data_IF_102500044689
#
_entry.id   IF_102500044689
#
_cell.length_a   1.000
_cell.length_b   1.000
_cell.length_c   1.000
_cell.angle_alpha   90.00
_cell.angle_beta   90.00
_cell.angle_gamma   90.00
#
_symmetry.space_group_name_H-M   'P 1'
#
loop_
_entity.id
_entity.type
_entity.pdbx_description
1 polymer ?
#
# COMPACT_ATOMS: atom_id res chain seq x y z
N UNK A 1 -6.69 -30.82 -10.65
CA UNK A 1 -7.05 -30.34 -9.10
C UNK A 1 -6.01 -29.52 -8.54
N UNK A 2 -5.12 -30.83 -8.95
CA UNK A 2 -3.54 -30.09 -8.30
C UNK A 2 -3.20 -28.01 -8.84
N UNK A 3 -3.73 -28.74 -10.30
CA UNK A 3 -3.15 -26.94 -10.73
C UNK A 3 -3.58 -25.89 -10.62
N UNK A 4 -4.71 -26.36 -10.17
CA UNK A 4 -5.37 -25.25 -9.34
C UNK A 4 -5.39 -24.28 -7.86
N UNK A 5 -4.71 -25.45 -7.11
CA UNK A 5 -3.82 -24.84 -6.16
C UNK A 5 -2.78 -24.15 -5.90
N UNK A 6 -1.60 -24.62 -6.93
CA UNK A 6 -0.56 -24.17 -7.22
C UNK A 6 -1.12 -22.65 -8.07
N UNK A 7 -1.72 -22.55 -8.78
CA UNK A 7 -1.78 -21.24 -9.21
C UNK A 7 -2.48 -20.19 -8.12
N UNK A 8 -2.76 -20.27 -7.09
CA UNK A 8 -3.50 -19.89 -5.85
C UNK A 8 -2.71 -19.84 -5.15
N UNK A 9 -1.51 -20.23 -4.92
CA UNK A 9 0.02 -19.90 -3.71
C UNK A 9 0.58 -18.87 -4.54
N UNK A 10 0.48 -19.32 -6.01
CA UNK A 10 1.37 -18.45 -6.80
C UNK A 10 0.93 -16.87 -6.75
N UNK A 11 -0.58 -16.84 -6.64
CA UNK A 11 -1.19 -15.37 -6.55
C UNK A 11 -0.83 -14.96 -5.55
N UNK A 12 -0.80 -15.23 -4.54
CA UNK A 12 -0.91 -15.64 -2.88
C UNK A 12 1.09 -14.58 -2.66
N UNK A 13 1.34 -15.44 -3.28
CA UNK A 13 3.22 -14.84 -3.25
C UNK A 13 3.07 -13.63 -3.42
N UNK A 14 2.68 -13.96 -4.88
CA UNK A 14 2.50 -12.12 -5.56
C UNK A 14 2.32 -11.04 -4.81
N UNK A 15 1.25 -11.13 -4.17
CA UNK A 15 0.00 -10.45 -3.70
C UNK A 15 1.18 -9.86 -1.82
N UNK A 16 1.65 -10.70 -1.22
CA UNK A 16 2.15 -10.59 -0.25
C UNK A 16 3.69 -9.78 -0.58
N UNK A 17 4.27 -10.47 -1.57
CA UNK A 17 5.23 -9.67 -2.24
C UNK A 17 5.29 -8.17 -2.77
N UNK A 18 3.97 -8.22 -3.27
CA UNK A 18 3.35 -6.84 -3.93
C UNK A 18 3.25 -5.41 -2.33
N UNK A 19 2.77 -6.15 -2.07
CA UNK A 19 2.50 -5.55 -0.19
C UNK A 19 4.09 -5.35 0.81
N UNK A 20 4.27 -6.31 0.79
CA UNK A 20 5.90 -5.93 1.02
C UNK A 20 6.51 -4.70 0.53
N UNK A 21 6.88 -4.65 -1.29
CA UNK A 21 7.53 -3.29 -1.70
C UNK A 21 6.60 -2.65 -1.52
N UNK A 22 5.24 -2.35 -1.49
CA UNK A 22 4.71 -1.42 -1.19
C UNK A 22 5.41 -0.56 0.23
N UNK A 23 4.93 -1.53 1.23
CA UNK A 23 5.44 -1.19 2.54
C UNK A 23 6.73 -1.03 2.51
N UNK A 24 7.43 -1.24 2.09
CA UNK A 24 8.81 -0.67 1.98
C UNK A 24 9.45 0.81 1.05
N UNK A 25 8.27 1.08 0.37
CA UNK A 25 8.23 2.48 -0.46
C UNK A 25 7.70 3.34 0.79
N UNK A 26 6.83 3.05 1.70
CA UNK A 26 5.96 4.06 2.61
C UNK A 26 7.28 4.20 3.70
N UNK A 27 7.67 2.75 4.10
CA UNK A 27 8.75 3.32 5.07
C UNK A 27 9.82 4.40 4.28
N UNK A 28 10.58 3.92 3.25
CA UNK A 28 11.43 5.11 3.13
C UNK A 28 11.29 6.28 3.21
N UNK A 29 9.40 6.76 2.48
CA UNK A 29 9.28 7.78 2.32
C UNK A 29 9.14 8.69 3.83
N UNK A 30 8.53 7.78 4.60
CA UNK A 30 8.32 8.35 6.61
C UNK A 30 9.56 8.31 7.13
N UNK A 31 10.40 7.76 7.03
CA UNK A 31 12.15 7.78 7.41
C UNK A 31 12.57 8.97 6.80
N UNK A 32 12.30 9.32 5.26
CA UNK A 32 12.76 10.32 4.50
C UNK A 32 12.51 12.05 5.04
N UNK A 33 11.03 11.69 5.55
CA UNK A 33 10.38 13.68 5.36
C UNK A 33 10.41 13.51 6.91
N UNK A 34 11.20 15.03 7.66
CA UNK A 34 11.11 15.76 8.14
C UNK A 34 9.65 16.37 8.77
N UNK A 35 9.33 16.75 10.30
CA UNK A 35 8.35 17.18 10.51
C UNK A 35 7.89 18.48 10.40
N UNK A 36 9.13 19.13 9.98
CA UNK A 36 9.09 21.01 10.17
C UNK A 36 7.95 21.71 9.23
N UNK A 37 7.89 21.52 8.48
CA UNK A 37 6.91 21.96 7.97
C UNK A 37 5.15 21.22 7.99
N UNK A 38 4.00 22.36 7.81
CA UNK A 38 2.66 21.99 8.00
C UNK A 38 2.31 20.89 6.82
N UNK A 39 2.76 21.15 5.48
CA UNK A 39 2.96 20.19 4.74
C UNK A 39 3.48 18.84 4.83
N UNK A 40 4.63 18.66 5.79
CA UNK A 40 5.26 17.92 5.63
C UNK A 40 4.08 16.91 6.92
N UNK A 41 4.00 17.35 7.56
CA UNK A 41 3.05 16.80 8.90
C UNK A 41 2.02 16.26 8.58
N UNK A 42 1.76 16.67 7.31
CA UNK A 42 0.04 16.45 7.34
C UNK A 42 0.04 14.97 6.06
N UNK A 43 1.07 15.35 5.12
CA UNK A 43 1.75 14.11 4.21
C UNK A 43 2.31 13.31 5.33
N UNK A 44 3.13 13.25 6.51
CA UNK A 44 3.46 12.21 7.53
C UNK A 44 2.22 11.39 8.39
N UNK A 45 1.16 12.11 8.19
CA UNK A 45 -0.21 11.59 8.57
C UNK A 45 -1.11 10.34 7.30
N UNK A 46 -0.91 11.09 6.68
CA UNK A 46 -1.26 10.44 5.12
C UNK A 46 -0.52 9.10 5.28
N UNK A 47 0.69 8.84 5.23
CA UNK A 47 1.91 7.87 5.10
C UNK A 47 1.74 7.01 6.23
N UNK A 48 1.41 7.44 7.50
CA UNK A 48 1.16 6.73 8.77
C UNK A 48 -0.09 5.40 8.49
N UNK A 49 -1.33 6.57 7.91
CA UNK A 49 -2.57 5.84 7.65
C UNK A 49 -2.47 4.75 6.57
N UNK A 50 -1.62 4.72 5.58
CA UNK A 50 -1.41 4.11 4.57
C UNK A 50 -0.52 2.63 5.41
N UNK A 51 0.38 3.36 6.13
CA UNK A 51 1.36 1.79 6.83
C UNK A 51 0.70 1.28 7.45
N UNK A 52 -0.75 1.79 8.62
CA UNK A 52 -1.25 1.01 8.89
C UNK A 52 -2.65 0.14 8.30
N UNK A 53 -2.83 0.73 6.91
CA UNK A 53 -3.98 0.25 6.39
C UNK A 53 -2.95 -1.42 5.54
N UNK A 54 -1.64 -0.91 4.50
CA UNK A 54 -0.23 -1.99 4.54
C UNK A 54 -0.84 -2.97 5.28
N UNK A 55 -0.35 -2.38 6.89
CA UNK A 55 -0.41 -3.75 8.50
C UNK A 55 -1.52 -4.92 7.70
N UNK A 56 -2.81 -4.38 7.73
CA UNK A 56 -3.90 -4.74 8.13
C UNK A 56 -3.89 -6.06 7.10
N UNK A 57 -3.81 -5.38 5.50
CA UNK A 57 -3.89 -6.33 4.34
C UNK A 57 -2.82 -7.15 4.82
N UNK A 58 -1.41 -7.04 4.62
CA UNK A 58 -0.53 -8.22 5.68
C UNK A 58 -1.11 -9.02 6.20
N UNK A 59 -1.88 -8.84 7.76
CA UNK A 59 -2.54 -9.58 8.34
C UNK A 59 -3.74 -10.60 8.06
N UNK A 60 -4.56 -9.42 7.17
CA UNK A 60 -5.65 -10.39 6.74
C UNK A 60 -4.93 -11.58 5.84
N UNK A 61 -4.17 -11.40 4.54
CA UNK A 61 -3.61 -12.12 3.93
C UNK A 61 -2.71 -13.58 4.61
N UNK A 62 -2.22 -13.23 5.81
CA UNK A 62 -1.79 -14.21 6.65
C UNK A 62 -2.30 -14.83 7.12
N UNK A 63 -3.30 -14.57 7.75
CA UNK A 63 -4.37 -14.97 8.53
C UNK A 63 -4.87 -15.86 7.73
N UNK A 64 -5.48 -16.17 6.04
CA UNK A 64 -5.71 -16.74 5.43
C UNK A 64 -7.56 -16.40 5.75
N UNK A 65 -7.61 -14.77 5.78
CA UNK A 65 -9.18 -14.19 5.42
C UNK A 65 -9.99 -14.50 4.62
N UNK A 66 -11.38 -14.86 4.35
CA UNK A 66 -12.38 -14.82 3.45
C UNK A 66 -11.59 -14.08 2.38
N UNK A 67 -12.04 -14.46 1.20
CA UNK A 67 -11.81 -13.16 0.48
C UNK A 67 -11.95 -11.60 0.04
N UNK A 68 -13.57 -11.61 0.51
CA UNK A 68 -14.45 -10.42 0.87
C UNK A 68 -13.20 -9.70 1.87
N UNK A 69 -13.00 -10.26 3.54
CA UNK A 69 -12.18 -9.37 4.28
C UNK A 69 -10.74 -8.83 3.26
N UNK A 70 -9.87 -9.52 2.77
CA UNK A 70 -9.10 -9.16 1.88
C UNK A 70 -9.29 -8.66 0.75
N UNK A 71 -10.05 -8.66 -0.10
CA UNK A 71 -10.76 -7.87 -0.81
C UNK A 71 -11.01 -6.08 -0.03
N UNK A 72 -11.80 -6.12 1.23
CA UNK A 72 -12.06 -5.21 1.96
C UNK A 72 -10.49 -4.15 2.30
N UNK A 73 -9.46 -4.99 3.02
CA UNK A 73 -8.55 -4.58 3.28
C UNK A 73 -7.53 -3.85 2.50
N UNK A 74 -7.73 -4.18 1.19
CA UNK A 74 -6.92 -3.86 0.03
C UNK A 74 -7.70 -2.51 -0.81
N UNK A 75 -9.06 -2.62 -0.81
CA UNK A 75 -9.67 -1.18 -0.90
C UNK A 75 -9.32 -0.04 0.09
N UNK A 76 -9.13 -0.47 1.26
CA UNK A 76 -8.48 0.47 2.46
C UNK A 76 -7.11 1.01 1.84
N UNK A 77 -6.09 0.29 1.78
CA UNK A 77 -4.92 0.76 1.18
C UNK A 77 -5.06 1.79 -0.55
N UNK A 78 -5.75 1.32 -1.03
CA UNK A 78 -6.21 2.49 -2.26
C UNK A 78 -6.93 3.18 -2.30
N UNK A 79 -7.73 3.13 -1.07
CA UNK A 79 -8.25 4.84 -0.53
C UNK A 79 -7.43 5.85 0.14
N UNK A 80 -6.65 5.15 0.97
CA UNK A 80 -5.45 5.98 1.42
C UNK A 80 -4.18 6.38 0.60
N UNK A 81 -3.82 5.65 0.17
CA UNK A 81 -2.90 5.60 -1.39
C UNK A 81 -3.20 7.17 -2.35
N UNK A 82 -4.66 6.86 -2.79
CA UNK A 82 -4.88 7.42 -3.49
C UNK A 82 -5.37 9.21 -2.65
N UNK A 83 -5.74 9.27 -1.64
CA UNK A 83 -5.72 10.90 -0.86
C UNK A 83 -4.81 10.52 -1.12
N UNK A 84 -3.31 10.46 -0.34
CA UNK A 84 -1.90 10.82 -0.20
C UNK A 84 -1.45 11.17 -1.41
N UNK A 85 -1.68 10.50 -2.72
CA UNK A 85 -1.47 10.96 -4.21
C UNK A 85 -1.87 12.12 -4.62
N UNK A 86 -3.19 12.06 -4.57
CA UNK A 86 -3.81 13.94 -4.76
C UNK A 86 -2.73 14.83 -3.92
N UNK A 87 -2.71 14.60 -2.74
CA UNK A 87 -2.10 15.14 -1.91
C UNK A 87 -0.90 15.81 -2.32
N UNK A 88 -0.03 14.93 -2.27
CA UNK A 88 1.17 15.21 -3.20
C UNK A 88 1.03 16.15 -4.29
N UNK A 89 0.13 15.58 -5.24
CA UNK A 89 0.26 16.50 -6.84
C UNK A 89 0.20 17.56 -6.94
N UNK A 90 -0.73 18.17 -5.91
CA UNK A 90 -1.28 19.65 -5.59
C UNK A 90 -0.39 20.26 -5.19
N UNK A 91 0.51 19.33 -4.11
CA UNK A 91 0.73 20.00 -3.34
C UNK A 91 2.37 20.42 -3.38
N UNK A 92 3.73 20.69 -1.88
CA UNK A 92 5.13 21.71 -2.04
C UNK A 92 5.69 20.26 -2.05
N UNK A 93 5.51 19.23 -1.68
CA UNK A 93 6.60 17.93 -2.05
C UNK A 93 7.59 18.27 -3.26
N UNK A 94 8.51 17.56 -2.98
CA UNK A 94 9.47 17.65 -4.11
C UNK A 94 9.31 16.76 -5.40
N UNK A 95 10.04 16.33 -5.91
CA UNK A 95 9.88 15.60 -6.97
C UNK A 95 9.65 13.98 -6.48
N UNK A 96 11.05 13.96 -6.08
CA UNK A 96 11.18 12.40 -5.27
C UNK A 96 10.03 12.02 -4.48
N UNK A 97 9.52 13.07 -3.54
CA UNK A 97 8.61 12.28 -2.84
C UNK A 97 7.23 12.29 -3.47
N UNK A 98 6.88 13.25 -4.83
CA UNK A 98 6.22 13.09 -5.80
C UNK A 98 5.89 11.31 -6.06
N UNK A 99 6.87 11.35 -6.85
CA UNK A 99 7.43 10.16 -7.20
C UNK A 99 7.41 8.77 -6.88
N UNK A 100 7.96 9.29 -5.41
CA UNK A 100 7.62 7.87 -4.71
C UNK A 100 6.24 7.43 -4.06
N UNK A 101 5.52 8.16 -3.80
CA UNK A 101 4.17 8.44 -2.92
C UNK A 101 3.09 7.59 -4.98
N UNK A 102 3.66 8.45 -5.92
CA UNK A 102 3.02 7.70 -7.27
C UNK A 102 3.30 6.63 -7.46
N UNK A 103 4.68 5.89 -7.22
CA UNK A 103 5.25 4.70 -7.52
C UNK A 103 4.42 3.63 -6.36
N UNK A 104 3.94 4.21 -5.03
CA UNK A 104 3.19 3.24 -4.09
C UNK A 104 2.02 3.53 -4.55
N UNK A 105 0.97 4.13 -5.03
CA UNK A 105 -0.05 4.07 -5.40
C UNK A 105 -0.38 3.16 -6.90
N UNK A 106 0.84 3.02 -7.86
CA UNK A 106 0.67 2.67 -8.89
C UNK A 106 0.83 0.62 -8.25
N UNK A 107 1.98 0.84 -7.56
CA UNK A 107 2.14 -0.79 -6.85
C UNK A 107 0.65 -1.67 -6.23
N UNK A 108 0.33 -0.27 -5.06
CA UNK A 108 -1.22 -1.02 -5.08
C UNK A 108 -2.29 -1.33 -5.79
N UNK A 109 -2.36 -0.73 -6.75
CA UNK A 109 -3.29 -1.14 -8.12
C UNK A 109 -3.14 -2.26 -8.67
N UNK A 110 -1.43 -2.57 -8.07
CA UNK A 110 -1.65 -3.95 -9.03
C UNK A 110 -1.62 -5.39 -8.14
N UNK A 111 -1.49 -4.69 -6.90
CA UNK A 111 -1.71 -5.95 -5.86
C UNK A 111 -3.15 -6.51 -6.30
N UNK A 112 -3.00 -8.24 -6.52
CA UNK A 112 -4.41 -8.81 -7.23
C UNK A 112 -4.36 -9.41 -5.98
N UNK A 113 -5.57 -9.68 -5.55
CA UNK A 113 -6.09 -10.03 -4.33
C UNK A 113 -7.79 -11.10 -4.46
N UNK A 114 -7.96 -11.36 -5.85
CA UNK A 114 -9.04 -11.39 -6.65
C UNK A 114 -9.65 -13.34 -6.11
N UNK A 115 -8.38 -13.80 -5.38
CA UNK A 115 -8.56 -15.34 -4.70
C UNK A 115 -7.76 -15.70 -3.43
N UNK A 116 -7.43 -14.56 -2.84
CA UNK A 116 -7.13 -14.17 -1.54
C UNK A 116 -8.23 -15.17 -0.48
#
# INVERSE_FOLDING_TARGET
>A
MQEGLEQEDDRREAAAKATGDLHAIVEAVLKSLPPSKPWQRQLLQHLHEIDRTIKVLRMTIALERVPSEVTDAKEQVLLTLRVANRYVAMGRADFGTKAAVRLAYEIGQRIDVTVA
#
